data_IF_829703281337
#
_entry.id   IF_829703281337
#
_cell.length_a   1.000
_cell.length_b   1.000
_cell.length_c   1.000
_cell.angle_alpha   90.00
_cell.angle_beta   90.00
_cell.angle_gamma   90.00
#
_symmetry.space_group_name_H-M   'P 1'
#
loop_
_entity.id
_entity.type
_entity.pdbx_description
1 polymer ?
#
# COMPACT_ATOMS: atom_id res chain seq x y z
N UNK A 1 3.88 -11.12 -12.18
CA UNK A 1 3.95 -11.02 -11.08
C UNK A 1 5.22 -11.06 -10.10
N UNK A 2 6.49 -11.82 -10.74
CA UNK A 2 7.73 -11.95 -9.84
C UNK A 2 8.21 -10.65 -10.19
N UNK A 3 8.35 -10.02 -11.19
CA UNK A 3 8.77 -8.42 -11.72
C UNK A 3 7.96 -7.84 -10.79
N UNK A 4 6.97 -7.59 -10.53
CA UNK A 4 6.23 -6.90 -8.90
C UNK A 4 7.01 -6.88 -8.09
N UNK A 5 7.04 -8.10 -7.63
CA UNK A 5 7.89 -8.61 -6.42
C UNK A 5 9.17 -8.41 -5.98
N UNK A 6 9.61 -8.30 -6.88
CA UNK A 6 11.03 -8.12 -7.50
C UNK A 6 11.47 -6.25 -7.15
N UNK A 7 10.57 -6.04 -7.86
CA UNK A 7 10.30 -4.33 -7.56
C UNK A 7 9.51 -3.97 -5.77
N UNK A 8 8.88 -4.55 -5.15
CA UNK A 8 8.61 -4.10 -4.18
C UNK A 8 10.07 -4.85 -3.07
N UNK A 9 10.92 -5.36 -2.93
CA UNK A 9 11.44 -6.17 -2.33
C UNK A 9 13.11 -4.80 -2.85
N UNK A 10 13.28 -4.67 -3.89
CA UNK A 10 14.42 -3.61 -4.16
C UNK A 10 13.56 -2.08 -3.31
N UNK A 11 12.38 -1.94 -3.27
CA UNK A 11 12.30 -0.69 -2.63
C UNK A 11 12.02 -0.34 -1.87
N UNK A 12 11.73 -1.65 -1.05
CA UNK A 12 11.48 -1.93 0.57
C UNK A 12 13.04 -1.69 1.09
N UNK A 13 14.23 -2.43 0.59
CA UNK A 13 15.42 -2.87 0.63
C UNK A 13 16.28 -0.87 0.53
N UNK A 14 15.88 -0.45 -0.46
CA UNK A 14 16.42 1.38 -0.57
C UNK A 14 15.51 2.27 0.84
N UNK A 15 14.13 1.96 0.88
CA UNK A 15 13.58 2.61 1.91
C UNK A 15 14.28 2.29 3.75
N UNK A 16 14.80 1.41 3.54
CA UNK A 16 15.32 0.77 4.77
C UNK A 16 17.05 1.14 4.89
N UNK A 17 17.53 1.73 4.02
CA UNK A 17 18.90 1.93 3.66
C UNK A 17 19.07 3.14 5.30
N UNK A 18 20.10 2.69 6.09
CA UNK A 18 20.48 3.94 7.35
C UNK A 18 21.28 4.84 6.46
N UNK A 19 21.77 5.03 5.38
CA UNK A 19 23.09 6.13 4.76
C UNK A 19 22.33 6.16 3.34
N UNK A 20 21.99 7.29 2.90
CA UNK A 20 21.65 7.38 1.38
C UNK A 20 22.99 8.08 0.53
N UNK A 21 23.74 8.41 -0.55
CA UNK A 21 23.92 9.36 -1.36
C UNK A 21 22.95 9.71 -2.21
N UNK A 22 23.73 10.58 -3.17
CA UNK A 22 22.19 11.19 -4.03
C UNK A 22 22.14 10.34 -5.56
N UNK A 23 23.38 9.50 -5.51
CA UNK A 23 22.56 8.24 -6.57
C UNK A 23 21.82 7.31 -6.35
N UNK A 24 21.96 7.03 -4.66
CA UNK A 24 21.13 6.18 -4.64
C UNK A 24 19.52 6.57 -4.00
N UNK A 25 19.26 7.87 -3.80
CA UNK A 25 17.94 8.73 -3.87
C UNK A 25 18.17 8.67 -5.78
N UNK A 26 18.47 8.72 -6.52
CA UNK A 26 17.88 8.84 -7.84
C UNK A 26 17.72 7.75 -7.98
N UNK A 27 18.14 6.80 -8.05
CA UNK A 27 17.87 4.66 -8.26
C UNK A 27 16.11 5.02 -7.14
N UNK A 28 16.67 5.08 -5.68
CA UNK A 28 15.28 4.93 -5.76
C UNK A 28 14.02 5.96 -6.08
N UNK A 29 14.13 7.07 -6.47
CA UNK A 29 13.24 7.83 -7.14
C UNK A 29 12.16 6.60 -8.60
N UNK A 30 13.68 6.33 -9.19
CA UNK A 30 13.41 5.24 -10.53
C UNK A 30 12.85 4.54 -9.97
N UNK A 31 13.36 3.70 -9.15
CA UNK A 31 12.24 2.23 -8.70
C UNK A 31 11.22 2.55 -8.41
N UNK A 32 10.93 3.69 -7.71
CA UNK A 32 9.67 3.57 -7.36
C UNK A 32 8.80 4.03 -8.44
N UNK A 33 9.46 5.06 -9.28
CA UNK A 33 8.41 5.65 -10.70
C UNK A 33 8.11 4.12 -11.25
N UNK A 34 9.06 2.87 -11.52
CA UNK A 34 9.00 1.32 -12.47
C UNK A 34 7.66 1.06 -11.11
N UNK A 35 8.16 0.92 -10.08
CA UNK A 35 6.81 0.04 -9.09
C UNK A 35 5.56 0.48 -9.01
N UNK A 36 5.37 1.65 -8.97
CA UNK A 36 4.20 2.47 -9.31
C UNK A 36 3.19 1.87 -10.74
N UNK A 37 4.35 1.58 -11.72
CA UNK A 37 3.75 1.80 -13.33
C UNK A 37 3.25 0.40 -13.18
N UNK A 38 4.20 -0.51 -12.78
CA UNK A 38 3.91 -2.09 -12.24
C UNK A 38 2.70 -2.42 -11.48
N UNK A 39 2.28 -1.35 -10.23
CA UNK A 39 1.12 -1.91 -9.38
C UNK A 39 0.04 -1.46 -10.61
N UNK A 40 0.01 -0.30 -11.18
CA UNK A 40 -0.96 0.24 -12.00
C UNK A 40 -1.12 -0.90 -13.17
N UNK A 41 -0.34 -1.85 -13.93
CA UNK A 41 -0.56 -2.78 -14.59
C UNK A 41 -1.44 -3.81 -13.90
N UNK A 42 -0.95 -4.32 -12.63
CA UNK A 42 -0.84 -5.19 -11.96
C UNK A 42 -2.65 -4.94 -12.17
N UNK A 43 -2.86 -3.61 -11.53
CA UNK A 43 -4.77 -3.31 -11.12
C UNK A 43 -5.59 -3.28 -12.46
N UNK A 44 -5.24 -3.09 -13.65
CA UNK A 44 -5.34 -3.62 -15.19
C UNK A 44 -5.66 -4.81 -16.00
N UNK A 45 -4.39 -5.31 -15.48
CA UNK A 45 -4.48 -6.74 -16.17
C UNK A 45 -4.02 -7.56 -15.47
N UNK A 46 -3.86 -7.84 -14.31
CA UNK A 46 -3.67 -9.04 -13.73
C UNK A 46 -5.17 -8.81 -12.29
N UNK A 47 -5.92 -8.08 -11.83
CA UNK A 47 -6.59 -8.10 -11.26
C UNK A 47 -8.39 -8.27 -11.68
N UNK A 48 -8.28 -8.16 -12.78
CA UNK A 48 -10.03 -8.53 -13.39
C UNK A 48 -10.08 -9.76 -13.50
N UNK A 49 -8.79 -10.62 -13.81
CA UNK A 49 -9.15 -11.80 -14.31
C UNK A 49 -9.33 -12.45 -13.05
N UNK A 50 -9.52 -11.95 -11.45
CA UNK A 50 -9.40 -12.96 -10.21
C UNK A 50 -10.97 -12.30 -9.96
N UNK A 51 -12.25 -13.34 -9.84
CA UNK A 51 -13.55 -12.73 -9.15
C UNK A 51 -13.33 -12.37 -7.84
N UNK A 52 -12.61 -11.66 -7.09
CA UNK A 52 -12.38 -11.43 -5.55
C UNK A 52 -13.47 -10.45 -4.90
N UNK A 53 -14.04 -11.12 -3.89
CA UNK A 53 -15.06 -11.24 -3.14
C UNK A 53 -14.87 -10.57 -1.52
N UNK A 54 -15.46 -9.68 -1.07
CA UNK A 54 -15.69 -9.82 0.31
C UNK A 54 -15.29 -10.83 1.46
N UNK A 55 -14.55 -10.54 2.37
CA UNK A 55 -14.03 -11.73 3.23
C UNK A 55 -15.30 -12.14 4.13
N UNK A 56 -15.51 -13.21 4.76
CA UNK A 56 -17.01 -13.18 5.93
C UNK A 56 -16.63 -12.15 6.75
N UNK A 57 -15.72 -11.72 7.66
CA UNK A 57 -15.83 -10.52 8.55
C UNK A 57 -15.84 -9.28 7.77
N UNK A 58 -15.32 -8.94 6.69
CA UNK A 58 -15.82 -7.53 5.97
C UNK A 58 -17.04 -7.17 5.66
N UNK A 59 -17.45 -8.42 5.75
CA UNK A 59 -19.24 -9.08 5.22
C UNK A 59 -20.19 -8.06 6.67
N UNK A 60 -19.72 -9.36 7.56
CA UNK A 60 -20.00 -8.54 8.99
C UNK A 60 -19.82 -7.35 9.40
N UNK A 61 -18.94 -7.07 8.81
CA UNK A 61 -18.86 -5.55 9.47
C UNK A 61 -19.52 -4.40 8.80
N UNK A 62 -19.35 -4.42 7.67
CA UNK A 62 -20.23 -3.95 7.06
C UNK A 62 -21.49 -3.69 7.09
N UNK A 63 -21.99 -4.87 7.25
CA UNK A 63 -23.75 -5.05 8.02
C UNK A 63 -24.08 -4.55 9.62
N UNK A 64 -22.58 -5.26 10.46
CA UNK A 64 -22.65 -4.20 11.64
C UNK A 64 -23.04 -2.48 11.70
N UNK A 65 -21.95 -1.93 10.29
CA UNK A 65 -22.27 -0.11 10.35
C UNK A 65 -23.04 -0.01 9.29
N UNK A 66 -23.90 -0.62 9.02
CA UNK A 66 -25.33 -0.53 8.03
C UNK A 66 -26.46 -0.82 9.32
N UNK A 67 -26.50 -1.41 9.92
CA UNK A 67 -27.24 -1.50 10.92
C UNK A 67 -27.16 -0.55 11.67
N UNK A 68 -26.07 0.10 12.35
CA UNK A 68 -25.82 1.19 12.64
C UNK A 68 -26.58 2.55 12.45
N UNK A 69 -25.71 2.64 11.29
CA UNK A 69 -26.47 4.28 10.55
C UNK A 69 -28.01 3.93 10.13
N UNK A 70 -28.54 2.90 9.86
CA UNK A 70 -29.85 2.57 9.16
C UNK A 70 -30.79 2.08 9.78
N UNK A 71 -30.95 2.58 11.35
CA UNK A 71 -32.50 2.42 12.34
C UNK A 71 -33.79 2.48 11.21
N UNK A 72 -33.68 3.24 10.40
CA UNK A 72 -34.77 3.56 9.65
C UNK A 72 -35.26 3.32 8.19
N UNK A 73 -34.45 2.27 7.66
CA UNK A 73 -34.39 1.96 5.80
C UNK A 73 -33.54 0.37 5.88
N UNK A 74 -33.96 -0.38 5.39
CA UNK A 74 -33.68 -2.11 4.82
C UNK A 74 -33.50 -1.56 3.71
N UNK A 75 -32.35 -1.46 3.26
CA UNK A 75 -31.90 -1.78 1.81
C UNK A 75 -30.79 -2.59 2.10
N UNK A 76 -30.20 -3.69 2.82
CA UNK A 76 -29.40 -4.24 3.23
C UNK A 76 -29.12 -5.09 2.06
N UNK A 77 -28.10 -5.04 1.08
CA UNK A 77 -27.80 -6.05 -0.74
C UNK A 77 -27.28 -7.47 0.07
N UNK A 78 -28.17 -8.60 0.07
CA UNK A 78 -27.56 -9.76 1.03
C UNK A 78 -26.56 -10.42 0.13
N UNK A 79 -25.89 -10.65 0.75
CA UNK A 79 -24.51 -11.25 -0.01
C UNK A 79 -23.01 -10.48 0.00
N UNK A 80 -21.69 -11.10 -0.19
CA UNK A 80 -20.55 -10.70 -0.45
C UNK A 80 -20.58 -9.71 -1.52
N UNK A 81 -19.90 -8.35 -1.78
CA UNK A 81 -20.00 -7.86 -2.63
C UNK A 81 -18.35 -8.28 -3.46
N UNK A 82 -18.76 -7.70 -4.63
CA UNK A 82 -17.08 -7.92 -5.48
C UNK A 82 -16.08 -6.81 -4.85
N UNK A 83 -15.06 -7.20 -5.06
CA UNK A 83 -14.16 -5.64 -4.18
C UNK A 83 -12.96 -6.24 -5.31
N UNK A 84 -12.29 -4.55 -5.86
CA UNK A 84 -11.49 -4.45 -6.86
C UNK A 84 -10.10 -3.75 -5.95
N UNK A 85 -9.06 -4.00 -6.69
CA UNK A 85 -7.65 -3.26 -6.08
C UNK A 85 -7.85 -1.99 -5.77
N UNK A 86 -7.98 -1.49 -4.97
CA UNK A 86 -7.98 0.16 -4.44
C UNK A 86 -6.74 0.76 -4.76
N UNK A 87 -6.07 1.49 -5.95
CA UNK A 87 -5.15 2.17 -5.70
C UNK A 87 -5.77 3.78 -5.03
N UNK A 88 -6.32 4.27 -5.07
CA UNK A 88 -6.78 5.55 -3.75
C UNK A 88 -6.39 5.24 -2.28
N UNK A 89 -5.72 4.52 -2.46
CA UNK A 89 -4.77 4.53 -0.60
C UNK A 89 -4.02 5.34 -0.64
N UNK A 90 -4.13 6.07 0.54
CA UNK A 90 -3.14 7.08 0.80
C UNK A 90 -1.38 6.16 0.88
N UNK A 91 -1.19 5.35 1.17
CA UNK A 91 0.32 4.49 1.28
C UNK A 91 0.53 4.51 -0.25
N UNK A 92 -0.54 4.48 -1.15
CA UNK A 92 0.13 4.22 -2.66
C UNK A 92 0.62 5.65 -2.83
N UNK A 93 -0.10 6.65 -2.63
CA UNK A 93 0.00 8.07 -3.18
C UNK A 93 1.56 8.37 -1.97
N UNK A 94 1.78 7.97 -0.76
CA UNK A 94 2.90 8.62 0.19
C UNK A 94 4.37 7.63 -0.52
N UNK A 95 4.11 6.55 -1.30
CA UNK A 95 5.18 5.93 -1.88
C UNK A 95 5.94 7.04 -2.85
N UNK A 96 5.61 7.83 -3.68
CA UNK A 96 5.86 9.10 -4.40
C UNK A 96 7.07 9.64 -3.50
N UNK A 97 6.30 10.26 -2.09
CA UNK A 97 6.96 11.50 -1.58
C UNK A 97 8.36 10.94 -0.60
N UNK A 98 8.50 9.40 -0.29
CA UNK A 98 9.69 8.09 0.11
C UNK A 98 11.07 9.68 -0.27
N UNK A 99 11.57 9.50 -1.44
CA UNK A 99 12.92 10.12 -2.04
C UNK A 99 12.90 11.35 -1.58
N UNK A 100 12.09 12.70 -1.95
CA UNK A 100 12.05 13.77 -1.17
C UNK A 100 12.23 14.09 0.01
N UNK A 101 11.51 13.06 1.09
CA UNK A 101 11.59 12.80 2.60
C UNK A 101 12.22 12.89 2.91
N UNK A 102 13.60 11.91 2.63
CA UNK A 102 14.57 11.49 3.06
C UNK A 102 15.95 12.72 2.59
N UNK A 103 15.68 13.49 1.49
CA UNK A 103 16.50 14.53 1.23
C UNK A 103 16.16 15.44 2.05
N UNK A 104 15.14 15.74 2.68
CA UNK A 104 14.61 17.20 3.84
C UNK A 104 15.13 16.72 4.99
N UNK A 105 14.80 15.48 5.68
CA UNK A 105 14.63 15.15 6.68
C UNK A 105 15.41 14.11 7.61
N UNK A 106 16.57 13.34 6.27
CA UNK A 106 17.30 12.31 6.54
C UNK A 106 16.70 10.94 6.20
N UNK A 107 17.40 9.80 7.02
CA UNK A 107 17.12 7.99 6.62
C UNK A 107 15.78 8.26 7.46
N UNK A 108 15.15 7.01 7.00
CA UNK A 108 13.21 6.78 7.81
C UNK A 108 13.85 6.24 8.92
N UNK A 109 14.86 5.91 9.31
CA UNK A 109 15.01 5.70 11.07
C UNK A 109 15.26 6.81 11.70
N UNK A 110 15.22 7.91 11.41
CA UNK A 110 15.33 9.53 12.25
C UNK A 110 14.15 9.48 12.63
N UNK A 111 12.97 9.04 11.63
CA UNK A 111 11.47 9.30 12.19
C UNK A 111 11.07 8.17 12.96
N UNK A 112 11.35 6.94 12.63
CA UNK A 112 10.45 6.01 12.57
C UNK A 112 9.94 5.65 13.61
N UNK A 113 8.59 5.42 14.49
CA UNK A 113 8.32 5.54 16.05
C UNK A 113 8.52 3.67 15.98
N UNK A 114 9.44 3.10 15.00
CA UNK A 114 9.56 1.54 15.71
C UNK A 114 11.35 1.74 16.65
N UNK A 115 10.61 1.90 17.78
CA UNK A 115 11.37 1.36 18.93
C UNK A 115 12.27 0.82 18.81
N UNK A 116 14.23 1.23 18.84
CA UNK A 116 14.97 0.34 18.18
C UNK A 116 14.94 -0.69 19.82
N UNK A 117 14.54 -1.55 19.32
CA UNK A 117 14.99 -2.97 20.55
C UNK A 117 16.00 -3.31 21.07
N UNK A 118 16.95 -2.49 21.50
CA UNK A 118 18.59 -2.97 22.15
C UNK A 118 18.01 -3.98 23.22
N UNK A 119 18.21 -4.87 22.00
CA UNK A 119 18.56 -6.17 22.93
C UNK A 119 19.62 -6.15 23.63
N UNK A 120 19.51 -6.24 25.56
CA UNK A 120 20.90 -6.52 26.26
C UNK A 120 21.87 -7.37 25.61
#
# INVERSE_FOLDING_TARGET
MLRLLFLLCHWHGLAKLRLHTDETLDIFEQVTKDLCNRIRSFALDTCPSFATVELPRETEARRWRQDKQNASQSSTTPGRQSKGFNLQTYKLHALADYSSQIRMYGTTDSYSTQAVRLTP
#
